data_IF_934449924788
#
_entry.id   IF_934449924788
#
_cell.length_a   1.000
_cell.length_b   1.000
_cell.length_c   1.000
_cell.angle_alpha   90.00
_cell.angle_beta   90.00
_cell.angle_gamma   90.00
#
_symmetry.space_group_name_H-M   'P 1'
#
loop_
_entity.id
_entity.type
_entity.pdbx_description
1 polymer ?
#
# COMPACT_ATOMS: atom_id res chain seq x y z
N UNK A 1 -14.10 30.39 -22.87
CA UNK A 1 -15.19 29.31 -21.60
C UNK A 1 -13.76 28.00 -21.40
N UNK A 2 -13.52 27.86 -20.19
CA UNK A 2 -12.42 26.75 -20.50
C UNK A 2 -12.86 25.67 -20.35
N UNK A 3 -12.89 24.58 -20.98
CA UNK A 3 -13.41 23.35 -20.44
C UNK A 3 -12.29 22.84 -20.08
N UNK A 4 -12.07 22.87 -18.57
CA UNK A 4 -11.32 21.99 -17.84
C UNK A 4 -12.10 20.21 -18.02
N UNK A 5 -11.19 19.81 -18.73
CA UNK A 5 -11.07 18.23 -18.72
C UNK A 5 -10.97 17.82 -17.15
N UNK A 6 -12.34 17.06 -16.82
CA UNK A 6 -11.94 16.92 -15.11
C UNK A 6 -11.05 15.57 -15.50
N UNK A 7 -10.16 14.97 -14.27
CA UNK A 7 -9.72 13.97 -15.09
C UNK A 7 -10.51 12.34 -14.58
N UNK A 8 -10.33 11.28 -15.29
CA UNK A 8 -11.51 10.29 -15.34
C UNK A 8 -11.48 9.80 -13.69
N UNK A 9 -13.04 9.45 -13.23
CA UNK A 9 -13.13 8.96 -11.69
C UNK A 9 -12.15 7.61 -11.92
N UNK A 10 -11.11 8.06 -10.76
CA UNK A 10 -10.01 6.85 -10.35
C UNK A 10 -11.76 5.37 -9.86
N UNK A 11 -11.09 4.46 -10.03
CA UNK A 11 -11.47 3.30 -9.15
C UNK A 11 -11.82 3.28 -7.35
N UNK A 12 -12.15 4.29 -7.19
CA UNK A 12 -12.31 3.64 -5.83
C UNK A 12 -13.00 2.49 -5.61
N UNK A 13 -12.11 1.49 -4.72
CA UNK A 13 -13.14 0.66 -4.41
C UNK A 13 -13.86 0.63 -3.07
N UNK A 14 -15.09 0.52 -4.05
CA UNK A 14 -16.12 1.08 -2.84
C UNK A 14 -16.76 -0.07 -1.78
N UNK A 15 -15.93 -1.53 -1.50
CA UNK A 15 -15.37 -1.66 -0.27
C UNK A 15 -14.78 -1.21 0.52
N UNK A 16 -15.28 -0.78 1.74
CA UNK A 16 -14.55 -0.24 2.30
C UNK A 16 -12.64 -0.73 2.35
N UNK A 17 -11.61 -0.72 1.74
CA UNK A 17 -10.48 -1.07 2.22
C UNK A 17 -10.11 0.06 3.72
N UNK A 18 -10.11 -0.48 4.87
CA UNK A 18 -9.31 -0.67 5.44
C UNK A 18 -8.09 -0.96 4.90
N UNK A 19 -7.15 0.21 4.79
CA UNK A 19 -5.32 0.15 4.88
C UNK A 19 -5.37 -0.56 5.73
N UNK A 20 -5.59 -1.79 6.09
CA UNK A 20 -5.03 -2.46 6.84
C UNK A 20 -4.62 -2.13 7.65
N UNK A 21 -5.02 -1.69 8.94
CA UNK A 21 -4.38 -0.74 10.14
C UNK A 21 -2.71 -1.46 10.53
N UNK A 22 -2.04 -1.38 9.99
CA UNK A 22 -0.86 -2.14 10.07
C UNK A 22 -0.28 -1.75 11.52
N UNK A 23 -0.34 -3.11 11.73
CA UNK A 23 -0.56 -3.10 13.68
C UNK A 23 0.88 -2.56 13.81
N UNK A 24 0.60 -1.48 14.73
CA UNK A 24 1.32 -0.29 15.31
C UNK A 24 1.27 -0.58 16.98
N UNK A 25 2.68 -0.41 17.44
CA UNK A 25 2.85 -0.42 18.80
C UNK A 25 3.49 1.19 18.48
N UNK A 26 3.41 1.10 20.56
CA UNK A 26 4.13 2.53 20.93
C UNK A 26 5.75 2.69 21.10
N UNK A 27 6.76 3.32 20.71
CA UNK A 27 7.97 2.61 21.03
C UNK A 27 8.01 3.76 22.55
N UNK A 28 9.19 4.28 22.87
CA UNK A 28 9.40 4.41 24.34
C UNK A 28 9.38 5.79 24.90
N UNK A 29 9.31 6.28 23.80
CA UNK A 29 9.50 7.85 22.97
C UNK A 29 7.33 8.20 23.53
N UNK A 30 6.60 7.28 23.20
CA UNK A 30 5.09 7.13 23.21
C UNK A 30 5.11 7.32 21.57
N UNK A 31 5.72 7.17 20.63
CA UNK A 31 5.24 7.42 19.36
C UNK A 31 4.60 6.17 18.62
N UNK A 32 3.71 6.34 18.00
CA UNK A 32 3.26 5.19 17.13
C UNK A 32 3.98 4.46 16.26
N UNK A 33 4.48 3.67 16.11
CA UNK A 33 5.25 3.06 14.90
C UNK A 33 5.04 1.75 14.66
N UNK A 34 5.31 0.99 13.62
CA UNK A 34 4.68 -0.55 12.75
C UNK A 34 5.14 -1.52 13.60
N UNK A 35 4.73 -2.17 14.04
CA UNK A 35 4.76 -3.42 14.35
C UNK A 35 5.17 -4.78 14.05
N UNK A 36 6.81 -4.25 13.73
CA UNK A 36 7.38 -5.91 13.06
C UNK A 36 7.01 -6.98 12.90
N UNK A 37 6.86 -7.10 14.56
CA UNK A 37 6.40 -8.60 14.73
C UNK A 37 5.03 -8.79 14.78
N UNK A 38 4.28 -8.43 14.49
CA UNK A 38 2.99 -8.18 14.22
C UNK A 38 2.14 -8.64 12.62
N UNK A 39 3.22 -8.33 12.06
CA UNK A 39 3.08 -8.82 10.60
C UNK A 39 4.32 -9.95 10.30
N UNK A 40 3.17 -11.33 10.76
CA UNK A 40 3.82 -12.75 10.29
C UNK A 40 3.76 -12.89 8.87
N UNK A 41 2.93 -11.80 7.85
CA UNK A 41 3.70 -12.29 6.34
C UNK A 41 4.92 -11.31 5.66
N UNK A 42 5.56 -11.83 6.06
CA UNK A 42 6.88 -11.01 5.65
C UNK A 42 7.31 -11.58 4.36
N UNK A 43 6.84 -10.60 3.69
CA UNK A 43 6.92 -10.80 1.85
C UNK A 43 7.73 -11.75 1.29
N UNK A 44 8.14 -12.80 0.80
CA UNK A 44 9.22 -13.45 0.53
C UNK A 44 9.90 -12.45 -0.57
N UNK A 45 11.28 -12.03 -0.35
CA UNK A 45 11.99 -11.15 -0.81
C UNK A 45 12.24 -11.57 -2.31
N UNK A 46 11.87 -12.97 -2.57
CA UNK A 46 11.96 -14.11 -3.93
C UNK A 46 10.72 -13.40 -4.74
N UNK A 47 9.54 -12.75 -4.08
CA UNK A 47 7.94 -13.57 -4.48
C UNK A 47 8.05 -11.67 -4.50
N UNK A 48 8.55 -10.63 -3.66
CA UNK A 48 8.95 -9.27 -3.80
C UNK A 48 10.00 -9.18 -5.65
N UNK A 49 11.19 -9.71 -5.54
CA UNK A 49 11.53 -9.08 -6.92
C UNK A 49 10.84 -9.80 -8.08
N UNK A 50 10.49 -10.46 -7.71
CA UNK A 50 9.45 -11.27 -9.46
C UNK A 50 8.12 -10.20 -9.68
N UNK A 51 7.47 -9.90 -8.43
CA UNK A 51 6.40 -9.04 -8.79
C UNK A 51 7.00 -7.62 -9.41
N UNK A 52 8.42 -7.11 -9.21
CA UNK A 52 9.15 -6.19 -9.65
C UNK A 52 9.44 -6.11 -10.89
N UNK A 53 10.03 -7.30 -11.20
CA UNK A 53 10.44 -7.67 -12.75
C UNK A 53 9.32 -8.09 -13.28
N UNK A 54 7.91 -8.24 -13.16
CA UNK A 54 6.57 -8.31 -14.17
C UNK A 54 6.05 -7.35 -14.57
N UNK A 55 7.03 -5.64 -14.08
CA UNK A 55 6.38 -4.30 -14.42
C UNK A 55 6.54 -3.87 -15.81
N UNK A 56 7.66 -4.70 -16.19
CA UNK A 56 8.38 -4.27 -17.31
C UNK A 56 7.41 -4.30 -18.62
N UNK A 57 6.52 -5.31 -19.02
CA UNK A 57 5.53 -6.07 -19.96
C UNK A 57 4.78 -5.44 -20.81
N UNK A 58 4.50 -3.91 -20.17
CA UNK A 58 3.16 -3.14 -20.88
C UNK A 58 4.18 -1.64 -21.23
N UNK A 59 5.18 -2.02 -22.68
CA UNK A 59 5.52 -0.96 -23.06
C UNK A 59 5.77 -1.18 -24.18
#
# INVERSE_FOLDING_TARGET
>A
MSTGAFPPPLPFDDNGDPHEEEPVREDADGDEVLDEDANDDLIDSAEADRLASQTDDDQ
#
